data_IF_568254094215
#
_entry.id   IF_568254094215
#
_cell.length_a   1.000
_cell.length_b   1.000
_cell.length_c   1.000
_cell.angle_alpha   90.00
_cell.angle_beta   90.00
_cell.angle_gamma   90.00
#
_symmetry.space_group_name_H-M   'P 1'
#
loop_
_entity.id
_entity.type
_entity.pdbx_description
1 polymer ?
#
# COMPACT_ATOMS: atom_id res chain seq x y z
N UNK A 1 18.55 3.12 -26.99
CA UNK A 1 18.36 1.93 -27.31
C UNK A 1 17.43 1.69 -27.43
N UNK A 2 17.20 0.51 -28.41
CA UNK A 2 15.79 0.49 -28.96
C UNK A 2 15.35 -0.92 -28.37
N UNK A 3 14.64 -1.37 -28.48
CA UNK A 3 14.42 -2.92 -27.75
C UNK A 3 13.29 -3.03 -28.80
N UNK A 4 13.85 -3.83 -29.97
CA UNK A 4 13.24 -4.65 -30.43
C UNK A 4 11.80 -6.07 -30.25
N UNK A 5 10.90 -6.16 -30.12
CA UNK A 5 10.01 -7.47 -29.86
C UNK A 5 10.33 -8.68 -30.58
N UNK A 6 10.75 -9.46 -30.46
CA UNK A 6 10.70 -10.42 -30.83
C UNK A 6 9.61 -11.28 -30.96
N UNK A 7 9.06 -11.04 -32.10
CA UNK A 7 7.88 -12.06 -32.87
C UNK A 7 8.07 -13.54 -32.78
N UNK A 8 7.01 -14.28 -32.01
CA UNK A 8 6.72 -15.83 -31.89
C UNK A 8 6.14 -16.24 -33.01
N UNK A 9 7.02 -16.91 -33.77
CA UNK A 9 6.32 -17.37 -34.83
C UNK A 9 5.26 -18.94 -34.27
N UNK A 10 3.51 -18.61 -35.04
CA UNK A 10 2.85 -19.16 -35.48
C UNK A 10 2.97 -20.09 -36.09
N UNK A 11 3.86 -21.13 -36.23
CA UNK A 11 3.73 -22.37 -37.14
C UNK A 11 3.09 -24.04 -35.88
N UNK A 12 2.19 -24.12 -35.77
CA UNK A 12 1.49 -25.19 -35.63
C UNK A 12 0.41 -25.37 -36.20
N UNK A 13 -0.17 -25.77 -37.28
CA UNK A 13 -1.23 -26.22 -38.12
C UNK A 13 -0.40 -27.33 -38.86
N UNK A 14 0.06 -28.73 -37.64
CA UNK A 14 -0.07 -29.97 -38.71
C UNK A 14 -1.00 -30.71 -39.08
N UNK A 15 -1.23 -30.28 -40.49
CA UNK A 15 -2.18 -30.92 -40.84
C UNK A 15 -1.92 -32.73 -40.62
N UNK A 16 -3.17 -33.12 -39.62
CA UNK A 16 -3.00 -34.50 -39.31
C UNK A 16 -2.99 -35.27 -40.50
N UNK A 17 -1.89 -36.37 -40.11
CA UNK A 17 -1.93 -37.35 -41.37
C UNK A 17 -3.11 -38.23 -41.14
N UNK A 18 -3.80 -38.10 -42.45
CA UNK A 18 -5.12 -39.01 -42.66
C UNK A 18 -4.24 -40.62 -42.80
N UNK A 19 -5.58 -41.19 -41.36
CA UNK A 19 -4.83 -43.02 -41.35
C UNK A 19 -5.56 -43.49 -41.91
N UNK A 20 -5.13 -44.97 -42.95
CA UNK A 20 -6.27 -45.58 -43.28
C UNK A 20 -6.16 -47.25 -42.55
N UNK A 21 -5.46 -47.27 -41.51
CA UNK A 21 -5.31 -48.71 -40.66
C UNK A 21 -5.45 -48.08 -39.43
N UNK A 22 -6.06 -48.90 -38.33
CA UNK A 22 -6.88 -49.24 -37.04
C UNK A 22 -5.64 -48.83 -36.05
N UNK A 23 -4.43 -49.42 -36.01
CA UNK A 23 -3.04 -49.15 -35.80
C UNK A 23 -2.27 -47.79 -36.16
N UNK A 24 -2.43 -47.57 -37.22
CA UNK A 24 -1.97 -45.99 -37.78
C UNK A 24 -2.98 -44.59 -36.52
N UNK A 25 -4.38 -45.27 -36.54
CA UNK A 25 -5.48 -44.46 -35.83
C UNK A 25 -4.75 -44.39 -34.62
N UNK A 26 -4.53 -45.46 -33.44
CA UNK A 26 -3.91 -45.58 -32.64
C UNK A 26 -2.52 -45.29 -31.99
N UNK A 27 -1.74 -45.27 -33.06
CA UNK A 27 -0.76 -44.49 -32.71
C UNK A 27 -1.04 -42.96 -33.15
N UNK A 28 -1.71 -42.23 -33.81
CA UNK A 28 -2.40 -40.98 -34.14
C UNK A 28 -2.60 -40.69 -32.73
N UNK A 29 -4.11 -41.06 -32.13
CA UNK A 29 -4.23 -40.38 -30.93
C UNK A 29 -3.11 -40.36 -29.65
N UNK A 30 -2.49 -41.81 -29.69
CA UNK A 30 -1.72 -41.69 -28.37
C UNK A 30 -0.69 -40.33 -28.93
N UNK A 31 -0.24 -40.01 -29.85
CA UNK A 31 1.10 -39.06 -29.96
C UNK A 31 0.15 -37.65 -29.94
N UNK A 32 -1.09 -37.61 -29.93
CA UNK A 32 -1.76 -36.31 -29.77
C UNK A 32 -1.93 -36.48 -28.21
N UNK A 33 -2.51 -37.65 -27.64
CA UNK A 33 -2.79 -37.34 -26.49
C UNK A 33 -1.66 -36.99 -25.41
N UNK A 34 -0.70 -37.38 -25.78
CA UNK A 34 0.75 -37.14 -25.34
C UNK A 34 1.25 -35.69 -25.59
N UNK A 35 1.00 -35.18 -26.38
CA UNK A 35 1.57 -33.75 -27.21
C UNK A 35 0.66 -32.72 -26.23
N UNK A 36 -0.93 -33.34 -26.05
CA UNK A 36 -1.56 -32.36 -25.06
C UNK A 36 -1.33 -32.30 -23.61
N UNK A 37 -1.31 -33.89 -23.20
CA UNK A 37 -0.91 -33.78 -21.43
C UNK A 37 0.53 -32.92 -21.38
N UNK A 38 1.58 -33.34 -21.91
CA UNK A 38 2.93 -32.92 -21.72
C UNK A 38 3.35 -31.35 -21.26
N UNK A 39 2.56 -30.62 -22.17
CA UNK A 39 2.16 -29.29 -21.89
C UNK A 39 1.28 -28.53 -20.69
N UNK A 40 0.46 -29.28 -20.85
CA UNK A 40 -0.52 -29.07 -19.68
C UNK A 40 -0.31 -29.72 -18.35
N UNK A 41 0.26 -30.85 -17.94
CA UNK A 41 0.87 -31.18 -17.04
C UNK A 41 2.31 -29.67 -16.55
N UNK A 42 3.25 -29.64 -17.47
CA UNK A 42 4.45 -28.70 -17.09
C UNK A 42 3.49 -27.42 -16.76
N UNK A 43 2.52 -27.09 -17.53
CA UNK A 43 1.78 -25.62 -17.26
C UNK A 43 1.84 -26.21 -15.55
N UNK A 44 0.55 -27.01 -15.48
CA UNK A 44 0.00 -27.00 -13.95
C UNK A 44 1.26 -27.33 -13.03
N UNK A 45 2.53 -27.86 -13.16
CA UNK A 45 3.89 -28.28 -12.00
C UNK A 45 4.42 -26.67 -11.84
N UNK A 46 4.48 -25.94 -13.23
CA UNK A 46 5.22 -24.48 -12.87
C UNK A 46 4.21 -23.27 -11.86
N UNK A 47 2.97 -23.57 -12.11
CA UNK A 47 1.50 -22.87 -11.54
C UNK A 47 1.72 -23.74 -10.11
N UNK A 48 1.68 -24.85 -9.86
CA UNK A 48 2.37 -25.36 -8.44
C UNK A 48 3.73 -24.62 -8.36
N UNK A 49 4.18 -24.96 -8.71
CA UNK A 49 5.72 -24.14 -8.15
C UNK A 49 5.84 -22.61 -7.68
N UNK A 50 4.73 -21.78 -8.63
CA UNK A 50 5.07 -20.53 -8.27
C UNK A 50 3.68 -20.27 -7.41
N UNK A 51 3.10 -20.91 -6.95
CA UNK A 51 2.22 -20.92 -5.75
C UNK A 51 2.24 -21.30 -4.57
N UNK A 52 3.41 -22.14 -4.76
CA UNK A 52 3.80 -22.98 -3.44
C UNK A 52 4.52 -21.55 -2.54
N UNK A 53 3.88 -21.99 -1.34
CA UNK A 53 3.82 -21.06 -0.18
C UNK A 53 5.12 -21.05 0.09
N UNK A 54 5.92 -19.78 0.31
CA UNK A 54 7.17 -19.99 1.15
C UNK A 54 7.64 -20.53 2.08
N UNK A 55 9.13 -21.87 1.69
CA UNK A 55 9.28 -22.80 2.78
C UNK A 55 9.09 -22.50 3.94
N UNK A 56 8.31 -23.41 5.50
CA UNK A 56 8.62 -22.66 6.57
C UNK A 56 9.98 -22.59 7.52
N UNK A 57 10.78 -23.31 6.87
CA UNK A 57 12.29 -22.79 7.47
C UNK A 57 12.26 -21.65 7.25
N UNK A 58 11.69 -20.62 6.28
CA UNK A 58 12.33 -19.28 6.47
C UNK A 58 11.84 -18.64 7.38
N UNK A 59 10.52 -18.66 7.66
CA UNK A 59 9.44 -18.24 8.93
C UNK A 59 10.54 -18.56 10.28
N UNK A 60 10.65 -19.67 10.43
CA UNK A 60 11.22 -20.56 11.34
C UNK A 60 12.56 -19.67 11.79
N UNK A 61 13.73 -19.03 10.66
CA UNK A 61 14.61 -18.65 10.83
C UNK A 61 14.72 -17.04 10.83
N UNK A 62 13.11 -16.68 11.11
CA UNK A 62 12.95 -14.97 11.67
C UNK A 62 12.99 -14.48 10.01
N UNK A 63 13.65 -14.82 9.10
CA UNK A 63 13.82 -14.13 7.65
C UNK A 63 13.10 -13.19 7.12
N UNK A 64 11.72 -13.95 7.19
CA UNK A 64 9.98 -14.00 6.95
C UNK A 64 9.44 -13.16 7.98
N UNK A 65 8.49 -12.41 8.24
CA UNK A 65 7.66 -11.84 8.83
C UNK A 65 5.86 -11.92 7.99
N UNK A 66 5.54 -12.68 8.67
CA UNK A 66 4.00 -12.17 7.86
C UNK A 66 2.84 -11.64 8.73
N UNK A 67 2.76 -9.90 8.15
CA UNK A 67 1.95 -9.73 8.68
C UNK A 67 0.67 -10.23 9.35
N UNK A 68 -0.15 -10.40 10.19
CA UNK A 68 -1.29 -11.63 10.03
C UNK A 68 -2.63 -10.53 9.99
N UNK A 69 -2.73 -9.61 9.60
CA UNK A 69 -3.56 -8.71 9.50
C UNK A 69 -3.70 -8.60 8.19
N UNK A 70 -2.37 -8.40 7.52
CA UNK A 70 -3.17 -8.09 6.08
C UNK A 70 -2.41 -9.43 5.00
N UNK A 71 -1.95 -9.75 5.61
CA UNK A 71 -1.01 -11.25 4.84
C UNK A 71 -0.28 -11.25 4.08
N UNK A 72 0.43 -9.34 4.09
CA UNK A 72 1.90 -9.19 3.64
C UNK A 72 3.14 -10.01 4.49
N UNK A 73 3.35 -10.35 3.55
CA UNK A 73 5.31 -10.93 3.86
C UNK A 73 5.94 -10.14 3.16
N UNK A 74 6.90 -9.52 4.28
CA UNK A 74 8.40 -9.08 4.34
C UNK A 74 9.47 -10.17 4.49
N UNK A 75 10.37 -9.92 4.05
CA UNK A 75 11.76 -10.39 4.02
C UNK A 75 12.51 -9.77 4.94
N UNK A 76 13.30 -10.04 6.06
CA UNK A 76 14.05 -9.13 6.26
C UNK A 76 15.30 -8.51 5.59
N UNK A 77 15.53 -7.35 5.98
CA UNK A 77 16.59 -6.65 4.95
C UNK A 77 17.80 -7.66 5.02
N UNK A 78 18.70 -8.01 4.21
CA UNK A 78 20.01 -8.89 4.36
C UNK A 78 20.81 -8.26 5.39
N UNK A 79 20.77 -7.38 5.90
CA UNK A 79 21.57 -6.67 6.99
C UNK A 79 21.01 -7.35 8.50
N UNK A 80 20.18 -8.06 8.87
CA UNK A 80 19.95 -8.99 9.86
C UNK A 80 19.44 -7.79 11.30
N UNK A 81 18.45 -7.02 10.41
CA UNK A 81 17.94 -5.49 11.29
C UNK A 81 16.92 -6.07 11.79
N UNK A 82 16.42 -6.52 13.28
CA UNK A 82 15.45 -6.97 13.98
C UNK A 82 14.23 -5.80 13.37
N UNK A 83 13.01 -6.18 13.22
CA UNK A 83 12.15 -4.70 12.85
C UNK A 83 11.75 -4.37 14.31
N UNK A 84 11.40 -3.01 14.31
CA UNK A 84 10.60 -2.51 15.52
C UNK A 84 8.98 -3.32 15.73
N UNK A 85 8.93 -3.62 17.32
CA UNK A 85 7.98 -4.00 17.57
C UNK A 85 7.15 -2.66 18.54
N UNK A 86 6.11 -2.48 18.70
CA UNK A 86 5.00 -1.65 19.85
C UNK A 86 5.43 -2.12 21.16
N UNK A 87 4.46 -1.53 21.88
CA UNK A 87 4.31 -1.75 22.72
C UNK A 87 3.36 -3.12 23.12
N UNK A 88 2.56 -3.61 21.90
CA UNK A 88 2.03 -4.52 21.68
C UNK A 88 2.32 -5.87 21.04
N UNK A 89 3.29 -5.64 20.74
CA UNK A 89 4.15 -6.88 19.79
C UNK A 89 3.90 -6.45 18.13
N UNK A 90 2.95 -5.72 17.90
CA UNK A 90 2.91 -5.42 16.69
C UNK A 90 3.58 -5.08 15.67
N UNK A 91 4.20 -4.71 14.27
CA UNK A 91 5.50 -4.17 13.89
C UNK A 91 4.83 -2.60 13.48
N UNK A 92 5.88 -1.80 13.97
CA UNK A 92 6.36 -0.79 13.42
C UNK A 92 6.17 -0.48 12.12
N UNK A 93 5.94 0.46 11.16
CA UNK A 93 6.20 0.41 9.71
C UNK A 93 6.42 2.00 9.32
N UNK A 94 7.63 2.36 8.22
CA UNK A 94 6.74 3.63 7.56
C UNK A 94 6.26 3.32 6.55
N UNK A 95 5.09 4.82 6.46
CA UNK A 95 4.31 4.65 5.13
C UNK A 95 5.10 4.94 3.88
N UNK A 96 5.58 4.48 2.70
CA UNK A 96 6.14 4.76 1.39
C UNK A 96 5.25 4.52 0.59
N UNK A 97 4.33 5.69 0.01
CA UNK A 97 4.14 5.82 -1.18
C UNK A 97 2.92 4.64 -0.25
N UNK A 98 1.74 3.84 -1.07
CA UNK A 98 0.72 2.83 -0.70
C UNK A 98 1.04 1.59 0.16
N UNK A 99 2.48 1.18 0.30
CA UNK A 99 3.16 0.34 1.04
C UNK A 99 4.16 0.27 2.03
N UNK A 100 3.51 0.07 3.55
CA UNK A 100 3.86 0.07 4.59
C UNK A 100 4.90 -0.87 4.42
N UNK A 101 6.36 -0.19 4.85
CA UNK A 101 7.58 -0.75 5.07
C UNK A 101 8.00 -1.23 6.67
N UNK A 102 8.48 -2.28 6.97
CA UNK A 102 8.69 -2.51 8.57
C UNK A 102 9.90 -1.64 8.76
N UNK A 103 9.81 -1.26 10.38
CA UNK A 103 11.60 -0.13 10.37
C UNK A 103 12.17 -0.67 11.62
N UNK A 104 13.69 -0.50 11.54
CA UNK A 104 14.24 -1.10 12.75
C UNK A 104 14.12 -0.59 13.91
N UNK A 105 14.51 -0.94 14.44
CA UNK A 105 14.60 -0.71 16.36
C UNK A 105 15.09 0.85 16.56
N UNK A 106 15.54 1.26 15.86
CA UNK A 106 16.54 2.66 15.95
C UNK A 106 16.40 3.47 14.98
N UNK A 107 15.38 3.28 14.31
CA UNK A 107 14.63 3.77 13.11
C UNK A 107 14.30 5.43 13.73
N UNK A 108 14.82 6.80 13.16
CA UNK A 108 14.59 7.68 13.31
C UNK A 108 13.27 8.20 13.43
N UNK A 109 12.26 8.94 14.12
CA UNK A 109 11.04 9.53 13.67
C UNK A 109 10.14 9.27 15.03
N UNK A 110 8.88 9.91 14.80
CA UNK A 110 7.90 10.24 15.60
C UNK A 110 6.96 8.84 15.34
N UNK A 111 6.68 7.94 16.48
CA UNK A 111 5.63 6.90 16.22
C UNK A 111 3.89 7.68 16.47
N UNK A 112 3.56 7.23 15.51
CA UNK A 112 1.80 7.99 15.20
C UNK A 112 1.32 6.20 15.36
N UNK A 113 -0.30 6.58 16.33
CA UNK A 113 -0.97 5.18 15.87
C UNK A 113 -2.19 5.80 14.66
N UNK A 114 -2.43 4.96 14.02
CA UNK A 114 -3.29 5.46 12.99
C UNK A 114 -4.30 4.39 12.67
N UNK A 115 -5.56 4.68 12.47
CA UNK A 115 -5.93 3.49 11.82
C UNK A 115 -6.57 2.98 10.49
N UNK A 116 -6.17 1.23 10.26
CA UNK A 116 -6.10 1.12 9.23
C UNK A 116 -6.80 -0.19 8.94
N UNK A 117 -6.64 -1.01 8.10
CA UNK A 117 -6.78 -2.25 7.68
C UNK A 117 -8.55 -2.18 6.56
N UNK A 118 -9.66 -3.11 6.91
CA UNK A 118 -10.68 -3.34 6.62
C UNK A 118 -11.69 -2.18 6.74
N UNK A 119 -12.62 -1.55 6.26
CA UNK A 119 -13.66 -0.55 6.70
C UNK A 119 -14.23 -0.92 7.98
N UNK A 120 -14.64 -2.39 7.45
CA UNK A 120 -15.54 -2.61 8.71
C UNK A 120 -14.89 -2.93 10.41
N UNK A 121 -13.57 -3.07 9.89
CA UNK A 121 -12.76 -3.88 11.07
C UNK A 121 -11.22 -3.13 11.08
N UNK A 122 -11.28 -1.61 11.46
CA UNK A 122 -10.04 -1.13 11.14
C UNK A 122 -9.08 -1.32 12.71
N UNK A 123 -8.15 -1.37 12.54
CA UNK A 123 -7.08 -1.02 13.67
C UNK A 123 -6.08 -0.43 13.70
N UNK A 124 -5.66 -0.01 14.97
CA UNK A 124 -4.70 1.28 15.66
C UNK A 124 -3.27 0.86 15.21
N UNK A 125 -2.85 0.55 13.93
CA UNK A 125 -1.64 0.46 13.50
C UNK A 125 -0.33 2.01 13.83
N UNK A 126 1.36 0.96 14.08
CA UNK A 126 1.84 1.87 14.19
C UNK A 126 2.54 2.74 13.62
N UNK A 127 2.72 4.01 12.69
CA UNK A 127 3.25 3.97 11.62
C UNK A 127 4.42 5.00 12.17
N UNK A 128 5.69 5.46 11.97
CA UNK A 128 6.75 6.29 11.80
C UNK A 128 7.01 7.15 10.87
N UNK A 129 7.54 8.26 11.45
CA UNK A 129 7.77 9.47 10.07
C UNK A 129 8.45 10.23 10.67
N UNK A 130 9.74 10.35 9.96
CA UNK A 130 10.93 11.77 9.96
C UNK A 130 10.49 12.45 10.14
N UNK A 131 10.98 13.71 10.85
CA UNK A 131 10.72 15.23 10.74
C UNK A 131 11.30 15.76 9.42
N UNK A 132 10.54 16.76 8.64
CA UNK A 132 11.03 17.38 7.63
C UNK A 132 12.26 18.57 7.97
N UNK A 133 10.34 19.42 8.76
CA UNK A 133 11.08 20.76 8.65
C UNK A 133 12.28 21.28 9.65
N UNK A 134 13.13 22.48 9.42
CA UNK A 134 13.87 22.37 10.32
C UNK A 134 13.43 22.85 12.18
N UNK A 135 13.99 22.11 13.03
CA UNK A 135 13.75 22.22 14.33
C UNK A 135 13.31 23.50 14.46
N UNK A 136 12.78 23.95 15.57
CA UNK A 136 11.64 23.06 16.49
C UNK A 136 9.99 22.75 15.19
N UNK A 137 9.93 21.57 14.89
CA UNK A 137 8.53 21.02 14.41
C UNK A 137 7.73 19.84 15.36
N UNK A 138 6.78 19.79 14.58
CA UNK A 138 5.98 18.74 15.73
C UNK A 138 4.82 18.03 14.64
N UNK A 139 4.43 16.75 14.48
CA UNK A 139 3.49 16.12 13.92
C UNK A 139 2.34 16.04 14.58
N UNK A 140 1.50 16.24 13.58
CA UNK A 140 0.12 16.51 13.81
C UNK A 140 -0.88 15.25 13.46
N UNK A 141 -1.66 14.84 13.94
CA UNK A 141 -2.57 13.93 13.30
C UNK A 141 -3.93 14.39 12.77
N UNK A 142 -4.61 15.02 11.79
CA UNK A 142 -5.86 15.58 12.06
C UNK A 142 -6.93 14.59 11.10
N UNK A 143 -8.25 14.33 11.65
CA UNK A 143 -9.09 13.03 11.52
C UNK A 143 -10.14 13.91 11.06
N UNK A 144 -10.19 14.18 9.57
CA UNK A 144 -11.82 14.99 8.44
C UNK A 144 -12.46 14.34 7.84
N UNK A 145 -13.93 14.64 8.30
CA UNK A 145 -15.13 13.63 7.22
C UNK A 145 -14.65 14.15 5.73
N UNK A 146 -15.23 13.71 4.88
CA UNK A 146 -15.06 13.40 3.28
C UNK A 146 -16.50 13.89 3.23
N UNK A 147 -16.21 15.15 2.35
CA UNK A 147 -14.89 15.68 1.96
C UNK A 147 -14.25 16.56 2.84
N UNK A 148 -13.18 16.90 3.08
CA UNK A 148 -12.47 17.46 3.82
C UNK A 148 -12.42 19.07 3.98
N UNK A 149 -12.08 19.08 2.98
CA UNK A 149 -12.64 21.21 2.41
C UNK A 149 -10.85 21.29 3.22
N UNK A 150 -10.05 20.85 3.06
CA UNK A 150 -8.13 21.19 3.16
C UNK A 150 -7.98 21.61 1.53
N UNK A 151 -7.49 23.11 1.19
CA UNK A 151 -7.08 23.38 -0.08
C UNK A 151 -4.92 22.82 -0.03
N UNK A 152 -4.79 22.06 -0.53
CA UNK A 152 -3.32 21.70 -0.94
C UNK A 152 -2.53 22.35 -2.03
N UNK A 153 -1.46 22.92 -1.77
CA UNK A 153 -0.49 22.91 -2.92
C UNK A 153 0.92 22.61 -2.79
N UNK A 154 1.81 22.15 -4.06
CA UNK A 154 2.80 21.48 -3.96
C UNK A 154 3.83 22.67 -3.99
N UNK A 155 4.71 22.38 -2.68
CA UNK A 155 5.88 22.96 -2.65
C UNK A 155 7.64 22.53 -3.91
N UNK A 156 7.40 22.36 -4.80
CA UNK A 156 7.85 21.93 -5.92
C UNK A 156 9.57 22.58 -5.30
N UNK A 157 10.02 23.38 -4.87
CA UNK A 157 11.18 23.13 -3.94
C UNK A 157 11.65 22.69 -2.88
N UNK A 158 10.64 22.36 -2.28
CA UNK A 158 10.71 21.16 -1.10
C UNK A 158 10.29 19.92 -1.44
N UNK A 159 9.90 19.89 -2.67
CA UNK A 159 9.18 19.07 -2.71
C UNK A 159 7.82 18.08 -2.20
N UNK A 160 7.45 18.39 -1.55
CA UNK A 160 6.05 18.41 -0.81
C UNK A 160 4.82 19.12 -0.60
N UNK A 161 3.72 18.70 -0.39
CA UNK A 161 2.75 19.23 -0.14
C UNK A 161 2.47 19.83 0.70
N UNK A 162 2.02 20.98 1.01
CA UNK A 162 1.70 22.23 1.88
C UNK A 162 -0.09 22.56 2.45
N UNK A 163 -0.32 22.24 3.43
CA UNK A 163 -1.61 23.19 3.63
C UNK A 163 -1.73 24.38 2.87
N UNK A 164 -2.36 25.23 1.60
CA UNK A 164 -2.70 26.40 1.39
C UNK A 164 -3.76 27.23 1.80
N UNK A 165 -4.55 26.27 1.92
CA UNK A 165 -5.79 27.09 2.77
C UNK A 165 -6.59 25.76 3.46
N UNK A 166 -7.99 26.29 3.56
CA UNK A 166 -9.28 25.92 3.85
C UNK A 166 -10.48 26.61 2.46
N UNK A 167 -11.75 25.41 2.59
CA UNK A 167 -12.77 26.09 1.90
C UNK A 167 -13.42 26.87 2.84
N UNK A 168 -14.48 27.69 2.61
CA UNK A 168 -15.35 27.94 3.63
C UNK A 168 -16.71 27.49 3.60
N UNK A 169 -17.17 27.50 4.71
CA UNK A 169 -18.37 26.49 5.48
C UNK A 169 -17.60 24.74 5.81
N UNK A 170 -16.42 24.94 5.07
CA UNK A 170 -16.11 23.32 5.28
C UNK A 170 -15.77 23.00 7.01
N UNK A 171 -15.72 21.30 7.20
CA UNK A 171 -15.52 21.09 8.51
C UNK A 171 -14.15 21.39 8.84
N UNK A 172 -13.44 21.50 7.53
CA UNK A 172 -11.73 21.82 7.87
C UNK A 172 -11.62 23.24 8.87
N UNK A 173 -12.85 24.34 8.00
CA UNK A 173 -12.47 25.38 8.41
C UNK A 173 -13.46 25.72 9.80
N UNK A 174 -14.66 24.85 10.02
CA UNK A 174 -15.11 25.00 10.93
C UNK A 174 -13.85 24.81 12.30
N UNK A 175 -13.16 23.11 12.35
CA UNK A 175 -12.21 23.37 13.04
C UNK A 175 -11.36 24.15 13.31
N UNK A 176 -11.16 24.67 12.17
CA UNK A 176 -9.65 26.04 12.40
C UNK A 176 -10.75 27.05 13.08
N UNK A 177 -11.57 27.23 12.99
CA UNK A 177 -12.08 28.57 13.57
C UNK A 177 -12.18 28.23 15.14
N UNK A 178 -12.55 26.58 15.36
CA UNK A 178 -12.73 26.51 17.04
C UNK A 178 -11.29 26.32 17.71
N UNK A 179 -10.20 25.71 16.95
CA UNK A 179 -9.01 26.09 17.37
C UNK A 179 -8.28 27.18 17.61
N UNK A 180 -8.96 28.37 16.63
CA UNK A 180 -8.93 30.00 16.90
C UNK A 180 -8.98 30.28 18.38
N UNK A 181 -10.19 29.71 18.49
CA UNK A 181 -10.81 30.12 20.30
C UNK A 181 -10.29 29.34 21.38
N UNK A 182 -9.69 28.11 21.11
CA UNK A 182 -9.38 26.96 22.03
C UNK A 182 -7.85 26.38 21.58
N UNK A 183 -6.53 27.10 22.03
CA UNK A 183 -5.68 26.31 21.63
C UNK A 183 -5.17 25.39 21.85
N UNK A 184 -5.69 24.70 22.79
CA UNK A 184 -5.66 23.23 23.07
C UNK A 184 -5.84 22.05 21.99
N UNK A 185 -6.96 22.68 21.18
CA UNK A 185 -7.67 22.18 20.11
C UNK A 185 -6.41 22.00 18.72
N UNK A 186 -5.80 23.21 19.10
CA UNK A 186 -4.93 23.55 17.84
C UNK A 186 -4.12 22.27 16.93
N UNK A 187 -4.00 21.08 17.71
CA UNK A 187 -3.72 20.03 17.61
C UNK A 187 -4.62 19.21 16.43
N UNK A 188 -5.85 19.68 16.63
CA UNK A 188 -6.74 18.56 16.22
C UNK A 188 -7.42 19.41 14.96
N UNK A 189 -6.60 20.64 14.27
CA UNK A 189 -7.03 21.62 13.28
C UNK A 189 -5.93 21.59 11.98
N UNK A 190 -6.06 21.62 10.85
CA UNK A 190 -4.96 21.70 9.90
C UNK A 190 -4.92 23.28 10.20
N UNK A 191 -3.37 23.87 9.50
CA UNK A 191 -3.39 25.02 9.72
C UNK A 191 -2.61 25.53 8.39
N UNK A 192 -2.42 26.77 8.05
CA UNK A 192 -2.02 27.21 6.67
C UNK A 192 0.31 26.83 7.19
N UNK A 193 0.39 26.45 5.87
CA UNK A 193 1.70 25.95 6.09
C UNK A 193 2.30 24.91 6.04
N UNK A 194 1.14 23.80 6.94
CA UNK A 194 1.14 22.43 7.54
C UNK A 194 1.99 21.46 6.40
N UNK A 195 2.65 20.80 6.57
CA UNK A 195 3.39 19.98 5.55
C UNK A 195 2.65 18.57 5.60
N UNK A 196 2.23 18.34 4.25
CA UNK A 196 1.54 16.90 4.64
C UNK A 196 2.69 15.67 4.29
N UNK A 197 2.43 14.48 5.31
CA UNK A 197 3.50 13.76 5.53
C UNK A 197 2.91 12.32 5.30
N UNK A 198 1.58 12.31 5.66
CA UNK A 198 0.55 10.36 5.19
C UNK A 198 -0.71 11.21 5.19
N UNK A 199 -1.24 10.67 4.71
CA UNK A 199 -2.54 10.73 4.19
C UNK A 199 -3.63 9.23 4.34
N UNK A 200 -4.42 9.04 5.22
CA UNK A 200 -5.28 7.85 4.75
C UNK A 200 -5.98 7.94 3.32
N UNK A 201 -5.91 6.04 2.88
CA UNK A 201 -6.79 6.26 1.41
C UNK A 201 -7.67 5.05 2.11
N UNK A 202 -8.50 5.03 0.46
CA UNK A 202 -8.73 3.31 0.43
C UNK A 202 -8.63 2.88 -0.41
N UNK A 203 -7.91 1.84 -0.42
CA UNK A 203 -7.27 0.74 -1.39
C UNK A 203 -8.35 -0.65 -1.26
N UNK A 204 -8.39 -1.14 -3.04
CA UNK A 204 -8.86 -2.59 -2.99
C UNK A 204 -7.88 -3.89 -2.50
N UNK A 205 -8.06 -4.42 -1.99
CA UNK A 205 -7.30 -6.10 -1.90
C UNK A 205 -7.99 -7.15 -1.94
N UNK A 206 -7.00 -7.66 -3.11
CA UNK A 206 -7.76 -8.61 -3.45
C UNK A 206 -7.24 -9.74 -2.40
N UNK A 207 -8.15 -10.86 -2.01
CA UNK A 207 -7.47 -11.77 -0.83
C UNK A 207 -7.29 -12.81 -1.94
N UNK A 208 -5.85 -13.10 -1.67
CA UNK A 208 -5.44 -14.51 -2.39
C UNK A 208 -6.43 -15.86 -2.49
N UNK A 209 -6.86 -15.96 -1.37
CA UNK A 209 -8.03 -17.11 -1.90
C UNK A 209 -9.32 -16.55 -2.65
N UNK A 210 -8.88 -15.62 -3.08
CA UNK A 210 -9.59 -15.03 -4.77
C UNK A 210 -9.74 -16.55 -5.67
N UNK A 211 -8.08 -16.80 -5.82
CA UNK A 211 -7.50 -17.86 -7.21
C UNK A 211 -8.64 -19.42 -6.84
N UNK A 212 -9.49 -19.34 -6.08
CA UNK A 212 -10.10 -20.91 -6.10
C UNK A 212 -11.64 -20.61 -6.16
N UNK A 213 -12.34 -19.48 -6.04
CA UNK A 213 -13.53 -18.91 -5.71
C UNK A 213 -13.46 -17.50 -5.47
N UNK A 214 -14.53 -16.97 -6.52
CA UNK A 214 -14.43 -15.24 -6.66
C UNK A 214 -14.95 -14.87 -5.48
N UNK A 215 -13.85 -14.31 -4.14
CA UNK A 215 -14.37 -13.38 -3.19
C UNK A 215 -14.11 -11.82 -3.50
N UNK A 216 -15.26 -11.41 -3.67
CA UNK A 216 -15.20 -9.93 -3.86
C UNK A 216 -14.03 -9.34 -3.53
N UNK A 217 -13.88 -8.25 -3.82
CA UNK A 217 -11.91 -7.35 -3.56
C UNK A 217 -12.77 -6.49 -2.76
N UNK A 218 -12.30 -6.28 -1.32
CA UNK A 218 -12.74 -6.23 0.06
C UNK A 218 -11.84 -4.07 -0.22
N UNK A 219 -12.19 -3.22 0.94
CA UNK A 219 -12.32 -2.23 0.65
C UNK A 219 -11.41 -1.60 1.84
N UNK A 220 -10.22 -1.17 2.37
CA UNK A 220 -9.23 -1.21 3.23
C UNK A 220 -8.61 0.53 3.02
N UNK A 221 -8.56 0.50 4.66
CA UNK A 221 -8.29 2.01 4.28
C UNK A 221 -6.87 1.71 5.33
N UNK A 222 -5.81 2.59 4.06
CA UNK A 222 -3.95 2.25 4.02
C UNK A 222 -3.37 3.73 4.41
N UNK A 223 -2.68 3.57 4.90
CA UNK A 223 -1.62 5.25 5.00
C UNK A 223 -1.20 5.38 3.68
N UNK A 224 -1.16 6.60 2.99
CA UNK A 224 -0.23 6.62 2.00
C UNK A 224 1.02 7.83 2.30
N UNK A 225 1.90 7.29 1.94
CA UNK A 225 2.86 8.19 2.24
C UNK A 225 3.11 9.40 1.57
N UNK A 226 3.61 10.59 1.93
CA UNK A 226 3.18 11.51 0.89
C UNK A 226 4.89 12.29 1.01
N UNK A 227 6.18 11.77 1.52
CA UNK A 227 6.88 11.81 1.39
C UNK A 227 8.05 12.20 0.19
N UNK A 228 8.92 12.97 -0.41
CA UNK A 228 9.27 13.12 -1.90
C UNK A 228 8.44 12.32 -2.56
N UNK A 229 7.39 12.17 -2.88
CA UNK A 229 5.98 11.50 -3.73
C UNK A 229 5.65 12.76 -5.13
N UNK A 230 5.75 12.29 -6.03
CA UNK A 230 4.84 13.02 -7.04
C UNK A 230 3.60 13.72 -6.93
N UNK A 231 3.53 15.15 -7.29
CA UNK A 231 2.20 15.55 -7.11
C UNK A 231 1.02 15.02 -7.27
N UNK A 232 1.28 14.73 -8.40
CA UNK A 232 -0.07 13.40 -9.07
C UNK A 232 -0.50 12.18 -8.34
N UNK A 233 0.44 11.88 -7.60
CA UNK A 233 0.11 10.57 -6.59
C UNK A 233 -0.35 11.00 -5.49
N UNK A 234 0.04 11.88 -4.81
CA UNK A 234 -0.04 12.52 -3.74
C UNK A 234 -1.69 12.56 -3.98
N UNK A 235 -2.13 13.59 -5.12
CA UNK A 235 -3.38 14.35 -5.64
C UNK A 235 -4.37 13.11 -5.43
N UNK A 236 -3.70 11.46 -6.58
CA UNK A 236 -4.43 10.79 -6.74
C UNK A 236 -5.02 9.65 -5.12
N UNK A 237 -4.08 10.07 -3.92
CA UNK A 237 -4.23 9.08 -3.10
C UNK A 237 -5.33 9.96 -1.93
N UNK A 238 -4.95 11.30 -2.22
CA UNK A 238 -6.23 12.39 -1.62
C UNK A 238 -7.69 12.04 -1.98
N UNK A 239 -7.87 11.76 -2.96
CA UNK A 239 -9.04 11.79 -4.04
C UNK A 239 -9.52 10.45 -3.59
N UNK A 240 -8.80 9.09 -3.32
CA UNK A 240 -9.14 7.78 -3.31
C UNK A 240 -10.19 7.58 -2.27
N UNK A 241 -11.02 7.37 -1.91
CA UNK A 241 -12.37 6.90 -0.91
C UNK A 241 -13.37 7.77 -1.04
N UNK A 242 -14.56 7.20 -0.53
CA UNK A 242 -15.96 7.73 -0.96
C UNK A 242 -16.27 7.52 0.67
N UNK A 243 -17.56 8.85 0.39
CA UNK A 243 -17.69 8.94 2.68
C UNK A 243 -18.11 8.04 2.88
N UNK A 244 -19.00 7.00 2.28
CA UNK A 244 -19.04 5.70 2.85
C UNK A 244 -17.64 4.70 3.56
N UNK A 245 -16.80 5.06 3.17
CA UNK A 245 -15.45 4.47 4.02
C UNK A 245 -14.63 5.44 4.86
N UNK A 246 -15.80 6.45 5.25
CA UNK A 246 -15.52 6.87 7.45
C UNK A 246 -14.12 8.61 6.76
N UNK A 247 -13.78 8.99 7.48
CA UNK A 247 -13.37 9.83 7.88
C UNK A 247 -11.83 9.94 7.44
N UNK A 248 -10.83 10.94 6.63
CA UNK A 248 -9.95 10.77 6.51
C UNK A 248 -8.99 10.95 7.58
N UNK A 249 -7.58 10.55 7.73
CA UNK A 249 -6.55 10.78 8.66
C UNK A 249 -5.29 11.61 7.86
N UNK A 250 -5.10 12.72 8.40
CA UNK A 250 -4.02 13.71 7.38
C UNK A 250 -3.05 13.68 8.50
N UNK A 251 -1.52 13.32 8.41
CA UNK A 251 -0.37 13.21 9.34
C UNK A 251 0.10 14.46 8.53
N UNK A 252 0.18 15.64 9.14
CA UNK A 252 0.97 17.06 8.92
C UNK A 252 2.18 17.20 10.12
N UNK A 253 2.65 17.74 9.39
CA UNK A 253 4.18 18.21 10.42
C UNK A 253 4.10 19.82 10.04
N UNK A 254 4.33 20.53 11.13
CA UNK A 254 3.92 22.25 11.30
C UNK A 254 4.97 22.73 12.38
N UNK A 255 5.47 23.48 12.02
CA UNK A 255 6.58 24.64 12.66
C UNK A 255 5.99 24.92 13.90
N UNK A 256 6.92 24.59 14.98
CA UNK A 256 6.40 24.75 16.54
C UNK A 256 6.77 26.81 16.48
N UNK A 257 6.16 27.68 16.26
CA UNK A 257 6.61 28.62 16.74
C UNK A 257 6.83 28.78 18.42
N UNK A 258 8.45 28.93 18.08
CA UNK A 258 8.91 29.25 20.01
C UNK A 258 8.01 30.82 20.05
N UNK A 259 7.12 30.72 21.42
CA UNK A 259 6.82 31.82 21.60
C UNK A 259 7.80 32.83 22.33
N UNK A 260 8.68 33.66 21.95
CA UNK A 260 9.30 34.30 21.65
C UNK A 260 8.44 35.53 22.80
#
# INVERSE_FOLDING_TARGET
>A
MSVVPHAVPLELLSVAPICFTQECQANADRTFLIALAVPLAAAAAAAAYLLRPPPQELKESGQVFEDETTGFVFQVPEDGTVPERDKNGNLAFRAISYTPWPVPTDYEGDRLRIDVGPIAAREARTFVFNRLLPQPSELVVVTLPRPMGVVFEYDERKKCAVVAGVVEGSPAEQRRKVAGLNRSLAKESVQDGDVLRGVTCTNFVYPTRALFGAVAPERHVVVYGADKQKWANVRSALRKGEPKDGPVTLVLERRVLSSS
#
